data_IF_830742465245
#
_entry.id   IF_830742465245
#
_cell.length_a   1.000
_cell.length_b   1.000
_cell.length_c   1.000
_cell.angle_alpha   90.00
_cell.angle_beta   90.00
_cell.angle_gamma   90.00
#
_symmetry.space_group_name_H-M   'P 1'
#
loop_
_entity.id
_entity.type
_entity.pdbx_description
1 polymer ?
#
# COMPACT_ATOMS: atom_id res chain seq x y z
N UNK A 1 5.88 -27.27 -3.14
CA UNK A 1 4.94 -27.59 -2.00
C UNK A 1 5.84 -27.20 -0.55
N UNK A 2 4.87 -27.02 0.26
CA UNK A 2 5.60 -26.63 1.59
C UNK A 2 6.04 -27.57 2.48
N UNK A 3 6.88 -27.43 3.48
CA UNK A 3 7.23 -28.71 4.44
C UNK A 3 6.91 -28.09 5.64
N UNK A 4 6.16 -29.35 6.40
CA UNK A 4 6.02 -29.41 7.93
C UNK A 4 7.08 -29.75 8.49
N UNK A 5 7.33 -28.77 9.30
CA UNK A 5 8.81 -28.55 10.36
C UNK A 5 8.70 -30.28 11.22
N UNK A 6 9.49 -30.96 12.28
CA UNK A 6 9.18 -31.51 13.09
C UNK A 6 8.61 -31.22 14.09
N UNK A 7 7.95 -31.99 14.47
CA UNK A 7 6.84 -32.02 15.90
C UNK A 7 7.35 -31.39 17.17
N UNK A 8 8.99 -31.67 16.88
CA UNK A 8 10.09 -30.93 18.31
C UNK A 8 10.42 -30.06 18.20
N UNK A 9 10.22 -29.66 16.70
CA UNK A 9 10.59 -27.84 16.64
C UNK A 9 9.37 -27.11 17.14
N UNK A 10 9.27 -26.35 17.98
CA UNK A 10 8.29 -25.50 18.63
C UNK A 10 7.48 -24.51 18.06
N UNK A 11 8.14 -24.29 16.51
CA UNK A 11 7.77 -23.52 15.72
C UNK A 11 6.85 -24.26 14.76
N UNK A 12 7.16 -25.38 14.83
CA UNK A 12 6.15 -26.27 13.88
C UNK A 12 4.96 -26.32 13.80
N UNK A 13 4.36 -25.28 14.28
CA UNK A 13 2.96 -24.58 14.39
C UNK A 13 2.76 -24.13 12.81
N UNK A 14 3.75 -23.75 12.22
CA UNK A 14 4.08 -23.16 10.88
C UNK A 14 4.74 -23.83 10.26
N UNK A 15 4.47 -23.74 8.50
CA UNK A 15 4.72 -23.98 7.41
C UNK A 15 6.04 -23.08 7.02
N UNK A 16 6.92 -24.10 6.69
CA UNK A 16 8.29 -23.88 6.02
C UNK A 16 8.09 -23.54 4.28
N UNK A 17 8.19 -22.85 3.42
CA UNK A 17 8.12 -22.75 1.87
C UNK A 17 9.32 -23.65 1.40
N UNK A 18 9.12 -24.21 0.37
CA UNK A 18 10.37 -25.19 -0.28
C UNK A 18 10.85 -23.89 -1.56
N UNK A 19 12.38 -24.56 -2.13
CA UNK A 19 12.17 -23.52 -3.12
C UNK A 19 11.55 -23.72 -4.18
N UNK A 20 10.81 -24.48 -4.64
CA UNK A 20 9.86 -24.70 -5.80
C UNK A 20 8.74 -23.73 -5.10
N UNK A 21 8.29 -23.29 -4.16
CA UNK A 21 7.19 -22.53 -3.78
C UNK A 21 7.38 -21.24 -4.05
N UNK A 22 8.92 -20.66 -4.72
CA UNK A 22 8.99 -19.43 -5.45
C UNK A 22 9.58 -19.44 -6.20
N UNK A 23 9.08 -18.02 -7.26
CA UNK A 23 8.92 -17.74 -8.33
C UNK A 23 10.31 -18.07 -9.06
N UNK A 24 11.23 -17.31 -8.04
CA UNK A 24 12.54 -17.42 -8.93
C UNK A 24 13.19 -18.09 -7.31
N UNK A 25 13.40 -18.97 -7.51
CA UNK A 25 14.39 -19.99 -6.73
C UNK A 25 15.56 -20.76 -7.01
N UNK A 26 16.84 -20.78 -7.77
CA UNK A 26 17.78 -21.56 -7.81
C UNK A 26 18.80 -21.68 -6.82
N UNK A 27 18.85 -23.30 -6.49
CA UNK A 27 19.53 -23.39 -5.53
C UNK A 27 19.29 -24.23 -4.57
N UNK A 28 20.02 -25.04 -3.19
CA UNK A 28 19.62 -26.30 -2.48
C UNK A 28 19.39 -24.98 -1.57
N UNK A 29 18.25 -25.43 -0.37
CA UNK A 29 18.40 -24.89 0.71
C UNK A 29 19.53 -25.13 1.97
N UNK A 30 19.97 -24.12 2.34
CA UNK A 30 21.43 -23.67 3.37
C UNK A 30 20.55 -24.49 4.78
N UNK A 31 21.69 -25.28 5.29
CA UNK A 31 21.08 -25.78 6.35
C UNK A 31 21.34 -25.32 7.44
N UNK A 32 20.30 -25.35 8.68
CA UNK A 32 20.37 -23.95 9.76
C UNK A 32 21.42 -24.11 10.11
N UNK A 33 22.10 -23.12 10.73
CA UNK A 33 23.68 -22.84 11.36
C UNK A 33 23.63 -22.47 13.11
N UNK A 34 22.34 -21.60 13.41
CA UNK A 34 22.31 -20.71 14.24
C UNK A 34 20.45 -21.04 14.49
N UNK A 35 20.22 -21.86 15.36
CA UNK A 35 18.86 -22.22 15.61
C UNK A 35 18.77 -20.78 16.82
N UNK A 36 17.27 -19.92 16.94
CA UNK A 36 17.06 -19.24 17.97
C UNK A 36 16.33 -20.19 18.86
N UNK A 37 16.22 -19.81 20.39
CA UNK A 37 15.38 -20.70 21.69
C UNK A 37 14.35 -19.78 21.40
N UNK A 38 13.60 -21.26 22.17
CA UNK A 38 11.97 -20.63 22.31
C UNK A 38 11.25 -19.42 22.88
N UNK A 39 12.58 -19.37 23.98
CA UNK A 39 11.84 -17.69 24.74
C UNK A 39 12.71 -16.60 24.29
N UNK A 40 13.37 -16.33 23.17
CA UNK A 40 13.50 -15.35 22.07
C UNK A 40 12.43 -15.78 21.16
N UNK A 41 12.72 -16.70 20.40
CA UNK A 41 11.37 -16.64 19.57
C UNK A 41 9.58 -16.43 19.88
N UNK A 42 9.34 -16.70 21.16
CA UNK A 42 7.69 -15.85 21.60
C UNK A 42 8.09 -14.89 22.53
N UNK A 43 9.01 -14.58 22.52
CA UNK A 43 9.18 -13.33 23.16
C UNK A 43 9.09 -11.92 21.72
N UNK A 44 9.39 -12.56 20.51
CA UNK A 44 9.38 -11.71 18.96
C UNK A 44 8.01 -12.30 18.64
N UNK A 45 7.37 -13.39 18.85
CA UNK A 45 6.38 -13.41 17.76
C UNK A 45 5.02 -13.60 18.56
N UNK A 46 4.84 -13.64 19.57
CA UNK A 46 3.84 -13.74 20.69
C UNK A 46 2.72 -12.39 20.98
N UNK A 47 3.02 -11.62 20.65
CA UNK A 47 2.35 -10.33 20.54
C UNK A 47 1.74 -10.32 19.01
N UNK A 48 2.37 -10.55 18.71
CA UNK A 48 2.02 -10.16 17.08
C UNK A 48 1.34 -11.44 16.67
N UNK A 49 0.98 -12.42 16.95
CA UNK A 49 0.36 -13.91 16.51
C UNK A 49 -0.79 -13.41 17.28
N UNK A 50 -0.90 -12.85 18.66
CA UNK A 50 -2.75 -12.25 19.41
C UNK A 50 -2.99 -11.45 18.72
N UNK A 51 -2.02 -10.32 18.43
CA UNK A 51 -2.96 -9.41 17.43
C UNK A 51 -3.37 -10.24 16.04
N UNK A 52 -2.53 -11.03 14.93
CA UNK A 52 -3.13 -10.98 14.15
C UNK A 52 -4.37 -12.26 14.55
N UNK A 53 -4.36 -12.98 15.27
CA UNK A 53 -5.64 -13.87 15.52
C UNK A 53 -6.89 -12.75 15.68
N UNK A 54 -6.55 -12.18 16.99
CA UNK A 54 -7.59 -11.03 17.17
C UNK A 54 -8.13 -10.21 16.10
N UNK A 55 -7.17 -9.70 15.63
CA UNK A 55 -7.24 -8.70 14.18
C UNK A 55 -8.61 -9.68 13.26
N UNK A 56 -8.33 -10.98 12.83
CA UNK A 56 -8.50 -11.88 12.02
C UNK A 56 -10.01 -12.33 12.57
N UNK A 57 -10.29 -12.57 13.88
CA UNK A 57 -11.28 -12.85 14.44
C UNK A 57 -12.53 -11.79 14.05
N UNK A 58 -11.75 -10.61 14.40
CA UNK A 58 -13.14 -9.35 14.10
C UNK A 58 -13.04 -8.66 12.93
N UNK A 59 -12.09 -8.84 12.17
CA UNK A 59 -11.97 -7.92 10.67
C UNK A 59 -11.77 -9.05 9.64
N UNK A 60 -11.76 -10.38 9.43
CA UNK A 60 -11.61 -11.77 8.20
C UNK A 60 -12.46 -10.44 6.96
N UNK A 61 -13.39 -9.97 6.78
CA UNK A 61 -14.24 -9.52 5.43
C UNK A 61 -13.17 -8.47 5.19
N UNK A 62 -12.67 -7.34 6.35
CA UNK A 62 -11.74 -6.36 5.66
C UNK A 62 -10.16 -6.98 5.38
N UNK A 63 -10.02 -7.48 5.95
CA UNK A 63 -8.69 -8.36 5.26
C UNK A 63 -8.66 -9.01 4.11
N UNK A 64 -9.84 -9.68 3.74
CA UNK A 64 -10.34 -10.69 2.65
C UNK A 64 -10.32 -9.03 1.39
N UNK A 65 -10.93 -7.91 2.01
CA UNK A 65 -11.06 -7.02 1.00
C UNK A 65 -9.81 -6.55 0.40
N UNK A 66 -8.68 -6.24 1.62
CA UNK A 66 -7.69 -5.53 1.09
C UNK A 66 -6.91 -6.50 0.69
N UNK A 67 -6.97 -7.99 0.83
CA UNK A 67 -6.20 -8.81 -0.29
C UNK A 67 -6.64 -8.94 -1.62
N UNK A 68 -8.02 -8.75 -1.85
CA UNK A 68 -8.81 -8.66 -3.00
C UNK A 68 -8.06 -7.21 -4.31
N UNK A 69 -8.24 -5.98 -3.11
CA UNK A 69 -7.53 -5.07 -3.61
C UNK A 69 -6.07 -5.28 -3.85
N UNK A 70 -5.13 -5.99 -3.68
CA UNK A 70 -3.63 -5.76 -3.58
C UNK A 70 -3.79 -6.99 -4.77
N UNK A 71 -4.49 -7.87 -4.89
CA UNK A 71 -4.55 -8.71 -6.23
C UNK A 71 -5.09 -8.02 -7.18
N UNK A 72 -6.34 -7.35 -7.41
CA UNK A 72 -6.25 -6.89 -8.46
C UNK A 72 -5.38 -5.69 -8.76
N UNK A 73 -4.85 -4.86 -7.88
CA UNK A 73 -3.62 -4.02 -8.36
C UNK A 73 -2.64 -4.62 -9.01
N UNK A 74 -2.29 -5.96 -8.40
CA UNK A 74 -0.77 -6.78 -9.53
C UNK A 74 -1.45 -6.80 -11.00
N UNK A 75 -2.93 -7.06 -11.14
CA UNK A 75 -3.14 -7.15 -12.35
C UNK A 75 -3.29 -5.66 -12.72
N UNK A 76 -3.53 -4.60 -12.46
CA UNK A 76 -3.38 -3.37 -13.23
C UNK A 76 -2.06 -2.46 -13.48
N UNK A 77 -1.02 -3.46 -13.18
CA UNK A 77 0.41 -3.11 -13.18
C UNK A 77 0.76 -3.06 -14.57
N UNK A 78 0.06 -3.98 -15.57
CA UNK A 78 0.30 -3.53 -17.31
C UNK A 78 1.10 -4.72 -17.42
N UNK A 79 1.65 -4.59 -18.66
CA UNK A 79 2.32 -5.94 -19.44
C UNK A 79 3.81 -6.39 -19.21
N UNK A 80 4.61 -7.10 -18.62
CA UNK A 80 5.54 -6.89 -18.21
C UNK A 80 6.52 -7.33 -19.09
N UNK A 81 5.86 -7.47 -20.90
CA UNK A 81 6.90 -7.79 -21.98
C UNK A 81 6.90 -6.41 -22.72
N UNK A 82 6.19 -5.71 -21.78
CA UNK A 82 6.11 -4.28 -22.97
C UNK A 82 6.46 -2.91 -21.85
N UNK A 83 6.55 -3.03 -20.85
CA UNK A 83 6.47 -1.45 -19.52
C UNK A 83 6.68 -0.70 -19.90
N UNK A 84 5.93 0.06 -19.73
CA UNK A 84 5.73 1.96 -19.45
C UNK A 84 6.62 2.18 -18.32
N UNK A 85 6.66 3.94 -18.60
CA UNK A 85 7.07 4.09 -17.21
C UNK A 85 6.86 4.65 -16.25
N UNK A 86 5.11 3.91 -15.76
CA UNK A 86 4.60 3.89 -14.42
C UNK A 86 4.75 2.11 -14.30
N UNK A 87 5.36 1.20 -15.14
CA UNK A 87 5.33 -0.26 -14.23
C UNK A 87 5.82 -0.23 -12.97
N UNK A 88 7.43 -0.32 -13.12
CA UNK A 88 8.14 -0.36 -12.22
C UNK A 88 7.75 0.26 -10.45
N UNK A 89 7.24 1.68 -10.74
CA UNK A 89 6.53 2.38 -9.55
C UNK A 89 5.37 1.10 -9.14
N UNK A 90 4.47 0.99 -10.15
CA UNK A 90 3.05 0.61 -9.65
C UNK A 90 3.65 -1.22 -8.90
N UNK A 91 4.10 -1.99 -9.69
CA UNK A 91 5.08 -3.13 -8.83
C UNK A 91 5.46 -2.68 -7.51
N UNK A 92 6.51 -1.88 -7.52
CA UNK A 92 7.16 -1.42 -6.22
C UNK A 92 5.74 -1.03 -5.12
N UNK A 93 5.02 -0.25 -5.48
CA UNK A 93 3.86 0.12 -4.97
C UNK A 93 3.20 -1.18 -4.36
N UNK A 94 2.72 -1.96 -5.09
CA UNK A 94 2.07 -3.72 -4.70
C UNK A 94 2.65 -4.16 -4.05
N UNK A 95 4.39 -4.14 -3.60
CA UNK A 95 4.85 -4.67 -2.61
C UNK A 95 4.62 -3.89 -1.16
N UNK A 96 4.64 -2.02 -1.19
CA UNK A 96 4.19 -1.90 -0.03
C UNK A 96 2.88 -2.06 0.12
N UNK A 97 2.10 -2.20 -0.73
CA UNK A 97 0.17 -2.75 -0.42
C UNK A 97 0.35 -3.97 0.57
N UNK A 98 0.96 -4.81 -0.29
CA UNK A 98 1.17 -6.30 0.35
C UNK A 98 1.36 -6.25 2.25
N UNK A 99 2.50 -5.12 2.33
CA UNK A 99 3.31 -5.18 3.27
C UNK A 99 2.48 -4.19 4.31
N UNK A 100 1.66 -3.14 3.73
CA UNK A 100 0.31 -2.70 4.56
C UNK A 100 -0.38 -3.50 5.23
N UNK A 101 -0.69 -4.70 4.21
CA UNK A 101 -1.74 -5.92 4.50
C UNK A 101 -0.85 -6.55 5.79
N UNK A 102 0.16 -6.86 5.65
CA UNK A 102 0.99 -7.98 6.35
C UNK A 102 1.14 -7.07 7.80
N UNK A 103 1.12 -5.41 7.81
CA UNK A 103 1.66 -4.98 9.48
C UNK A 103 0.48 -4.29 10.11
N UNK A 104 -0.61 -4.18 9.10
CA UNK A 104 -1.96 -4.15 9.91
C UNK A 104 -2.42 -5.08 10.81
N UNK A 105 -2.10 -6.54 9.84
CA UNK A 105 -2.65 -7.84 10.67
C UNK A 105 -2.15 -8.44 12.13
N UNK A 106 -0.89 -7.35 12.12
CA UNK A 106 0.24 -7.71 13.14
C UNK A 106 0.33 -6.42 13.99
N UNK A 107 -0.49 -5.81 13.87
CA UNK A 107 -0.75 -4.45 14.76
C UNK A 107 0.55 -3.45 14.64
N UNK A 108 1.38 -3.74 13.98
CA UNK A 108 1.86 -2.58 13.43
C UNK A 108 1.78 -1.24 12.29
N UNK A 109 0.65 -0.72 13.24
CA UNK A 109 -0.39 0.22 12.58
C UNK A 109 0.52 1.14 11.81
N UNK A 110 1.44 1.88 12.54
CA UNK A 110 2.35 3.02 12.37
C UNK A 110 3.03 2.79 10.59
N UNK A 111 3.95 1.44 10.82
CA UNK A 111 4.90 0.88 10.18
C UNK A 111 3.58 0.87 8.06
N UNK A 112 2.33 0.19 8.76
CA UNK A 112 1.65 0.08 7.57
C UNK A 112 1.21 1.90 7.03
N UNK A 113 1.01 2.32 7.90
CA UNK A 113 0.64 3.96 7.60
C UNK A 113 1.90 4.90 7.08
N UNK A 114 3.54 4.34 7.24
CA UNK A 114 4.17 4.45 6.20
C UNK A 114 4.56 4.06 5.22
N UNK A 115 4.08 2.56 5.29
CA UNK A 115 4.44 1.92 3.68
C UNK A 115 2.78 2.77 2.42
N UNK A 116 1.52 3.11 2.96
CA UNK A 116 0.79 3.63 2.25
C UNK A 116 1.35 4.79 1.83
N UNK A 117 2.22 5.52 2.36
CA UNK A 117 3.29 7.20 1.89
C UNK A 117 3.67 6.41 0.54
N UNK A 118 5.21 5.33 1.03
CA UNK A 118 5.70 4.83 -0.08
C UNK A 118 4.50 4.69 -1.44
N UNK A 119 3.86 4.00 -1.15
CA UNK A 119 3.01 3.79 -2.49
C UNK A 119 2.61 5.13 -3.12
N UNK A 120 1.83 5.76 -2.32
CA UNK A 120 1.42 7.08 -3.12
C UNK A 120 2.06 7.88 -3.89
N UNK A 121 3.66 7.74 -2.97
CA UNK A 121 4.72 8.75 -3.72
C UNK A 121 5.09 8.23 -4.66
N UNK A 122 5.44 6.63 -4.62
CA UNK A 122 5.77 6.06 -6.23
C UNK A 122 4.82 5.85 -7.35
N UNK A 123 3.19 6.30 -6.59
CA UNK A 123 2.36 6.03 -8.02
C UNK A 123 2.60 7.50 -8.64
N UNK A 124 2.53 8.48 -7.94
CA UNK A 124 2.75 9.51 -8.08
C UNK A 124 4.14 9.83 -9.01
N UNK A 125 5.30 10.06 -8.61
CA UNK A 125 6.18 9.80 -9.49
C UNK A 125 5.70 9.20 -10.98
N UNK A 126 5.75 8.02 -10.62
CA UNK A 126 5.45 7.12 -11.88
C UNK A 126 4.49 7.47 -12.73
N UNK A 127 3.54 8.09 -12.45
CA UNK A 127 2.11 9.02 -12.94
C UNK A 127 3.09 9.42 -14.11
N UNK A 128 4.08 10.34 -12.99
CA UNK A 128 4.45 12.16 -13.76
C UNK A 128 5.54 11.22 -14.79
N UNK A 129 6.49 10.06 -14.75
CA UNK A 129 7.27 9.93 -15.40
C UNK A 129 6.02 9.33 -16.91
N UNK A 130 5.17 8.77 -16.55
CA UNK A 130 4.94 8.58 -17.85
C UNK A 130 4.22 8.88 -18.64
N UNK A 131 3.39 10.44 -18.17
CA UNK A 131 3.17 11.79 -18.80
C UNK A 131 4.45 12.55 -19.35
N UNK A 132 5.97 12.36 -19.04
CA UNK A 132 6.66 13.12 -19.40
C UNK A 132 8.28 12.25 -19.29
N UNK A 133 8.29 10.85 -19.74
CA UNK A 133 9.37 10.06 -19.81
C UNK A 133 10.87 11.18 -20.21
N UNK A 134 11.13 12.00 -20.40
CA UNK A 134 12.10 12.60 -20.79
C UNK A 134 12.55 13.66 -20.04
N UNK A 135 11.95 13.62 -18.96
CA UNK A 135 12.12 15.22 -18.09
C UNK A 135 13.37 14.43 -17.30
N UNK A 136 14.18 15.65 -17.24
CA UNK A 136 15.65 15.33 -16.53
C UNK A 136 15.60 14.71 -15.24
N UNK A 137 14.91 15.56 -14.25
CA UNK A 137 14.80 15.29 -12.77
C UNK A 137 14.15 13.89 -13.07
N UNK A 138 13.17 13.58 -13.55
CA UNK A 138 12.33 12.03 -13.34
C UNK A 138 13.48 11.31 -13.96
N UNK A 139 14.66 11.31 -15.21
CA UNK A 139 15.49 10.12 -15.44
C UNK A 139 16.68 10.31 -14.49
N UNK A 140 16.85 11.48 -14.01
CA UNK A 140 17.90 11.64 -13.16
C UNK A 140 17.50 10.35 -11.87
N UNK A 141 16.25 11.03 -11.18
CA UNK A 141 15.51 9.82 -10.00
C UNK A 141 15.81 8.71 -10.50
N UNK A 142 15.59 7.91 -11.63
CA UNK A 142 14.97 6.90 -12.27
C UNK A 142 16.31 6.00 -12.19
N UNK A 143 17.87 6.68 -12.84
CA UNK A 143 18.77 6.32 -12.96
C UNK A 143 20.15 6.20 -11.87
N UNK A 144 19.65 7.15 -11.46
CA UNK A 144 20.90 7.62 -10.86
C UNK A 144 21.12 8.16 -9.03
N UNK A 145 20.11 7.75 -8.62
CA UNK A 145 19.16 7.78 -7.36
C UNK A 145 18.72 9.06 -6.45
N UNK A 146 18.91 10.10 -7.10
CA UNK A 146 18.71 11.32 -6.65
C UNK A 146 17.02 11.78 -5.92
N UNK A 147 16.92 12.32 -5.00
CA UNK A 147 16.04 12.39 -4.12
C UNK A 147 14.81 13.21 -5.03
N UNK A 148 13.70 12.64 -5.21
CA UNK A 148 12.09 13.54 -5.96
C UNK A 148 11.24 13.76 -5.27
N UNK A 149 11.03 15.04 -4.42
CA UNK A 149 10.32 15.17 -3.87
C UNK A 149 8.81 15.10 -3.92
N UNK A 150 7.82 14.43 -3.34
CA UNK A 150 6.72 14.17 -3.68
C UNK A 150 5.78 16.19 -4.12
N UNK A 151 6.02 16.81 -3.10
CA UNK A 151 5.83 18.05 -3.13
C UNK A 151 5.83 19.13 -4.59
N UNK A 152 6.90 18.39 -5.15
CA UNK A 152 7.90 19.05 -6.24
C UNK A 152 6.87 18.72 -7.42
N UNK A 153 6.92 17.29 -7.44
CA UNK A 153 6.17 16.36 -8.81
C UNK A 153 4.46 16.80 -8.67
N UNK A 154 3.82 17.01 -7.59
CA UNK A 154 2.49 17.18 -7.08
C UNK A 154 2.19 18.91 -8.11
N UNK A 155 3.31 19.92 -8.01
CA UNK A 155 3.32 21.21 -8.25
C UNK A 155 3.47 21.24 -9.93
N UNK A 156 3.93 20.09 -10.39
CA UNK A 156 4.16 20.33 -11.61
C UNK A 156 3.27 19.32 -12.70
N UNK A 157 2.57 17.83 -11.49
CA UNK A 157 1.90 17.85 -12.36
C UNK A 157 0.55 18.69 -12.47
N UNK A 158 0.34 19.34 -11.56
CA UNK A 158 -0.89 20.74 -11.38
C UNK A 158 -0.66 21.69 -12.63
N UNK A 159 0.69 21.93 -12.83
CA UNK A 159 1.10 22.85 -13.77
C UNK A 159 0.62 22.81 -15.23
N UNK A 160 1.20 21.10 -15.04
CA UNK A 160 0.55 20.53 -16.57
C UNK A 160 -0.81 19.75 -17.23
N UNK A 161 -1.33 19.32 -15.93
CA UNK A 161 -2.51 19.15 -16.19
C UNK A 161 -3.81 20.18 -16.11
N UNK A 162 -4.39 20.49 -17.22
CA UNK A 162 -5.52 21.94 -16.82
C UNK A 162 -5.79 22.14 -15.99
N UNK A 163 -5.54 23.41 -15.24
CA UNK A 163 -5.38 23.16 -13.47
C UNK A 163 -6.84 23.18 -12.82
N UNK A 164 -8.01 23.62 -13.78
CA UNK A 164 -9.36 23.40 -13.45
C UNK A 164 -9.98 22.43 -13.28
N UNK A 165 -9.02 21.45 -14.11
CA UNK A 165 -9.84 19.93 -14.17
C UNK A 165 -9.51 19.53 -13.55
N UNK A 166 -8.39 18.87 -12.84
CA UNK A 166 -7.73 18.26 -11.96
C UNK A 166 -7.29 19.42 -10.56
N UNK A 167 -7.80 20.77 -10.08
CA UNK A 167 -7.66 21.30 -8.95
C UNK A 167 -7.93 20.15 -7.72
N UNK A 168 -9.25 19.67 -7.77
CA UNK A 168 -9.80 18.94 -6.47
C UNK A 168 -8.78 17.80 -6.16
N UNK A 169 -7.63 16.90 -6.95
CA UNK A 169 -6.58 16.44 -6.72
C UNK A 169 -5.75 16.78 -6.17
N UNK A 170 -4.72 18.15 -7.40
CA UNK A 170 -3.26 18.39 -7.16
C UNK A 170 -3.31 19.90 -6.44
N UNK A 171 -4.35 20.32 -6.19
CA UNK A 171 -3.82 22.32 -5.84
C UNK A 171 -3.67 22.05 -3.91
N UNK A 172 -3.35 22.75 -3.31
CA UNK A 172 -2.70 22.58 -2.13
C UNK A 172 -3.93 22.27 -1.21
N UNK A 173 -3.49 21.32 -0.53
CA UNK A 173 -4.86 21.15 0.82
C UNK A 173 -5.97 20.35 0.27
N UNK A 174 -5.83 20.04 -1.20
CA UNK A 174 -6.78 18.90 -1.50
C UNK A 174 -6.42 17.69 -1.50
N UNK A 175 -6.70 16.43 -1.70
CA UNK A 175 -6.50 15.02 -1.12
C UNK A 175 -5.63 14.26 -1.67
N UNK A 176 -4.70 14.87 -2.92
CA UNK A 176 -3.37 14.22 -2.98
C UNK A 176 -2.07 14.75 -1.62
N UNK A 177 -2.44 15.74 -1.32
CA UNK A 177 -1.70 16.81 -0.48
C UNK A 177 -1.94 16.59 0.99
N UNK A 178 -3.13 16.61 1.33
CA UNK A 178 -3.77 16.52 2.71
C UNK A 178 -3.53 14.78 3.32
N UNK A 179 -3.80 13.85 2.15
CA UNK A 179 -3.06 12.86 2.32
C UNK A 179 -1.82 12.03 2.84
N UNK A 180 -1.22 12.85 1.33
CA UNK A 180 0.16 12.63 1.78
C UNK A 180 0.73 13.22 3.31
N UNK A 181 0.91 14.38 3.58
CA UNK A 181 0.90 14.85 4.57
C UNK A 181 0.43 14.23 6.09
N UNK A 182 -0.29 13.77 5.80
CA UNK A 182 -1.12 12.79 7.24
C UNK A 182 -0.53 11.46 6.97
N UNK A 183 -0.13 11.13 6.19
CA UNK A 183 0.89 9.67 5.84
C UNK A 183 2.39 10.22 6.35
N UNK A 184 2.64 11.40 6.39
CA UNK A 184 4.49 11.68 7.02
C UNK A 184 4.67 11.76 8.24
N UNK A 185 3.21 12.16 8.88
CA UNK A 185 3.10 11.71 10.63
C UNK A 185 3.72 10.67 11.06
N UNK A 186 3.33 9.52 10.19
CA UNK A 186 3.76 8.31 11.06
C UNK A 186 5.15 7.78 10.26
N UNK A 187 5.75 8.45 9.27
CA UNK A 187 6.97 8.20 8.79
C UNK A 187 7.88 8.75 9.76
N UNK A 188 7.33 9.90 10.23
CA UNK A 188 8.09 10.68 11.24
C UNK A 188 7.82 10.29 12.89
N UNK A 189 7.22 9.84 13.10
CA UNK A 189 6.56 9.02 14.29
C UNK A 189 6.52 11.00 15.14
N UNK A 190 5.46 11.46 14.57
CA UNK A 190 4.82 12.17 15.51
C UNK A 190 4.70 11.63 16.56
N UNK A 191 4.87 12.83 17.39
CA UNK A 191 4.04 12.50 18.65
C UNK A 191 2.43 11.77 19.13
N UNK A 192 1.72 11.81 17.93
CA UNK A 192 0.12 11.31 17.75
C UNK A 192 0.28 10.46 17.09
N UNK A 193 1.16 9.62 16.86
CA UNK A 193 1.49 8.45 15.38
C UNK A 193 2.60 8.20 16.06
N UNK A 194 3.11 7.66 16.51
CA UNK A 194 4.33 6.85 17.15
C UNK A 194 3.54 5.62 17.43
N UNK A 195 4.47 4.25 17.35
CA UNK A 195 3.77 2.87 17.71
C UNK A 195 3.26 3.19 19.33
N UNK A 196 4.15 3.66 20.27
CA UNK A 196 3.59 3.90 21.65
C UNK A 196 2.41 4.63 21.55
N UNK A 197 2.17 5.69 21.21
CA UNK A 197 0.45 6.05 20.99
C UNK A 197 -0.41 5.61 20.34
N UNK A 198 0.07 4.59 19.57
CA UNK A 198 -0.66 3.97 18.55
C UNK A 198 -1.31 2.64 18.90
N UNK A 199 -0.66 2.38 20.24
CA UNK A 199 -0.80 1.07 21.27
C UNK A 199 -1.65 1.06 22.63
N UNK A 200 -0.84 2.15 22.73
CA UNK A 200 -0.86 2.54 24.52
C UNK A 200 -0.09 1.56 25.49
N UNK A 201 0.76 0.73 24.40
CA UNK A 201 1.13 -0.55 25.38
C UNK A 201 2.46 -0.92 24.57
N UNK A 202 3.31 -1.27 25.49
CA UNK A 202 4.88 -1.39 25.27
C UNK A 202 5.19 -2.47 23.95
N UNK A 203 4.43 -2.94 23.16
CA UNK A 203 4.29 -3.73 22.13
C UNK A 203 3.03 -3.75 21.53
N UNK A 204 2.90 -4.50 20.26
CA UNK A 204 1.82 -4.75 19.27
C UNK A 204 0.40 -5.00 20.10
N UNK A 205 -0.78 -4.56 19.83
CA UNK A 205 -2.13 -5.15 20.48
C UNK A 205 -3.18 -4.74 19.57
N UNK A 206 -4.35 -5.07 19.81
CA UNK A 206 -5.19 -4.78 18.88
C UNK A 206 -6.07 -3.70 19.48
N UNK A 207 -5.89 -2.64 19.00
CA UNK A 207 -6.68 -1.60 18.80
C UNK A 207 -7.32 -0.95 17.42
N UNK A 208 -9.02 -1.69 18.18
CA UNK A 208 -9.96 -1.42 16.68
C UNK A 208 -10.08 -0.14 16.09
N UNK A 209 -10.15 1.17 16.76
CA UNK A 209 -9.95 1.88 16.27
C UNK A 209 -8.95 2.40 15.25
N UNK A 210 -7.66 2.40 15.87
CA UNK A 210 -6.76 2.26 14.98
C UNK A 210 -6.42 1.53 13.74
N UNK A 211 -7.23 0.32 14.03
CA UNK A 211 -7.23 -0.71 12.35
C UNK A 211 -7.86 -0.24 11.49
N UNK A 212 -9.19 0.05 11.98
CA UNK A 212 -10.49 1.12 11.43
C UNK A 212 -10.00 1.94 10.80
N UNK A 213 -9.33 2.86 11.68
CA UNK A 213 -8.26 4.42 11.01
C UNK A 213 -7.49 3.74 9.74
N UNK A 214 -6.70 3.03 9.82
CA UNK A 214 -5.49 2.39 9.00
C UNK A 214 -6.08 1.99 7.78
N UNK A 215 -7.36 0.92 8.08
CA UNK A 215 -7.71 0.33 6.75
C UNK A 215 -8.62 1.26 5.97
N UNK A 216 -9.35 2.40 6.34
CA UNK A 216 -9.90 3.28 5.64
C UNK A 216 -8.75 4.31 5.04
N UNK A 217 -7.67 4.42 5.77
CA UNK A 217 -6.48 5.20 4.97
C UNK A 217 -5.94 4.17 3.93
N UNK A 218 -5.66 3.41 4.21
CA UNK A 218 -5.64 2.19 2.91
C UNK A 218 -6.54 2.48 1.52
N UNK A 219 -8.03 2.38 1.65
CA UNK A 219 -8.93 2.06 0.90
C UNK A 219 -9.27 3.79 0.10
N UNK A 220 -8.12 4.78 1.27
CA UNK A 220 -8.21 6.14 0.24
C UNK A 220 -6.69 6.47 -0.69
N UNK A 221 -5.53 5.31 -0.17
CA UNK A 221 -4.37 5.67 -0.75
C UNK A 221 -5.04 4.92 -2.13
N UNK A 222 -5.61 3.85 -1.55
CA UNK A 222 -5.76 2.76 -3.01
C UNK A 222 -6.66 3.47 -4.14
N UNK A 223 -7.14 4.10 -3.69
CA UNK A 223 -8.76 4.99 -4.84
C UNK A 223 -7.61 5.87 -5.23
N UNK A 224 -7.03 6.90 -4.79
CA UNK A 224 -5.97 7.96 -5.20
C UNK A 224 -5.42 7.55 -6.11
N UNK A 225 -4.44 6.63 -5.96
CA UNK A 225 -3.71 5.56 -6.91
C UNK A 225 -3.59 5.18 -8.35
N UNK A 226 -5.28 4.67 -7.98
CA UNK A 226 -6.06 4.15 -9.40
C UNK A 226 -6.05 5.52 -10.15
N UNK A 227 -6.79 6.86 -9.33
CA UNK A 227 -7.03 7.68 -9.92
C UNK A 227 -5.96 8.54 -10.93
N UNK A 228 -4.23 8.74 -9.96
CA UNK A 228 -3.21 8.76 -10.58
C UNK A 228 -3.18 7.71 -11.78
N UNK A 229 -2.92 6.32 -11.68
CA UNK A 229 -2.60 5.51 -12.75
C UNK A 229 -3.59 5.72 -14.22
N UNK A 230 -5.30 6.34 -13.98
CA UNK A 230 -5.87 6.86 -14.77
C UNK A 230 -5.85 8.06 -15.84
N UNK A 231 -5.22 8.51 -14.52
CA UNK A 231 -4.77 9.76 -15.36
C UNK A 231 -3.31 9.71 -16.51
N UNK A 232 -2.31 9.08 -16.10
CA UNK A 232 -1.24 8.52 -16.76
C UNK A 232 -1.32 7.79 -18.14
N UNK A 233 -2.52 6.68 -17.86
CA UNK A 233 -3.01 5.85 -18.67
C UNK A 233 -4.43 6.04 -18.97
N UNK A 234 -4.84 6.79 -20.11
CA UNK A 234 -5.84 7.33 -20.60
C UNK A 234 -6.92 6.20 -20.88
N UNK A 235 -6.24 4.80 -21.44
CA UNK A 235 -7.14 3.41 -21.34
C UNK A 235 -7.19 2.72 -20.60
N UNK A 236 -6.65 2.45 -19.46
CA UNK A 236 -6.53 2.16 -18.17
C UNK A 236 -8.18 1.70 -17.73
N UNK A 237 -8.60 0.50 -17.65
CA UNK A 237 -9.74 -0.19 -16.54
C UNK A 237 -9.34 -0.32 -15.32
N UNK A 238 -10.43 -0.06 -14.69
CA UNK A 238 -10.46 -0.24 -13.27
C UNK A 238 -10.65 -1.77 -13.09
N UNK A 239 -10.03 -2.94 -12.38
CA UNK A 239 -10.20 -3.87 -11.77
C UNK A 239 -11.82 -3.98 -11.58
N UNK A 240 -12.73 -4.79 -11.54
CA UNK A 240 -13.93 -5.23 -10.78
C UNK A 240 -14.22 -5.26 -9.50
N UNK A 241 -13.15 -6.01 -8.69
CA UNK A 241 -13.21 -6.34 -7.35
C UNK A 241 -12.75 -4.23 -6.70
N UNK A 242 -12.21 -3.82 -7.35
CA UNK A 242 -11.55 -2.05 -7.27
C UNK A 242 -12.94 -1.23 -7.47
N UNK A 243 -13.72 -1.30 -7.91
CA UNK A 243 -15.26 -0.88 -8.17
C UNK A 243 -15.43 -0.38 -6.39
N UNK A 244 -15.78 -1.23 -5.70
CA UNK A 244 -15.99 -0.62 -4.32
C UNK A 244 -14.88 0.68 -3.45
N UNK A 245 -14.14 0.60 -4.33
CA UNK A 245 -13.73 1.97 -3.69
C UNK A 245 -13.85 3.45 -4.27
N UNK A 246 -14.83 3.17 -5.39
CA UNK A 246 -16.14 4.10 -5.76
C UNK A 246 -17.22 4.14 -5.77
N UNK A 247 -17.93 3.26 -5.29
CA UNK A 247 -18.88 2.59 -5.03
C UNK A 247 -19.88 3.09 -3.40
N UNK A 248 -18.89 2.52 -2.43
CA UNK A 248 -19.21 2.56 -1.59
C UNK A 248 -19.11 3.79 -0.26
N UNK A 249 -19.81 3.66 0.72
CA UNK A 249 -18.94 4.91 1.68
C UNK A 249 -18.54 4.08 2.67
N UNK A 250 -16.82 4.44 2.36
CA UNK A 250 -16.15 4.16 3.27
C UNK A 250 -15.41 5.15 4.03
N UNK A 251 -15.59 6.60 3.83
CA UNK A 251 -15.05 7.30 4.69
C UNK A 251 -14.82 9.07 4.10
N UNK A 252 -14.48 9.79 4.64
CA UNK A 252 -13.79 11.17 4.81
C UNK A 252 -13.21 11.47 3.42
N UNK A 253 -13.87 12.71 2.32
CA UNK A 253 -13.36 12.66 1.07
C UNK A 253 -13.77 11.60 -0.15
N UNK A 254 -15.10 11.00 0.18
CA UNK A 254 -15.75 10.19 -0.88
C UNK A 254 -16.22 11.24 -1.81
N UNK A 255 -16.83 12.12 -1.48
CA UNK A 255 -17.32 13.03 -2.72
C UNK A 255 -16.39 13.42 -3.73
N UNK A 256 -15.54 13.72 -3.36
CA UNK A 256 -14.29 13.96 -4.20
C UNK A 256 -14.00 13.10 -4.88
N UNK A 257 -13.10 12.10 -4.31
CA UNK A 257 -13.16 10.38 -5.05
C UNK A 257 -14.43 10.33 -6.00
N UNK A 258 -15.16 10.16 -5.66
CA UNK A 258 -16.43 9.97 -6.77
C UNK A 258 -16.29 10.68 -7.84
N UNK A 259 -16.82 11.71 -7.61
CA UNK A 259 -16.75 13.00 -8.72
C UNK A 259 -15.47 12.72 -9.80
N UNK A 260 -14.88 12.84 -9.06
CA UNK A 260 -13.20 12.30 -9.64
C UNK A 260 -12.97 10.97 -10.55
N UNK A 261 -13.62 10.25 -10.05
CA UNK A 261 -13.91 8.72 -10.62
C UNK A 261 -14.71 8.90 -11.93
N UNK A 262 -16.12 9.43 -11.39
CA UNK A 262 -16.97 9.82 -12.81
C UNK A 262 -16.38 10.75 -13.78
N UNK A 263 -15.86 11.62 -13.31
CA UNK A 263 -15.22 12.83 -14.70
C UNK A 263 -13.92 11.60 -15.24
N UNK A 264 -12.86 11.13 -15.18
CA UNK A 264 -11.87 10.14 -15.11
C UNK A 264 -12.24 8.87 -16.19
N UNK A 265 -13.06 8.16 -15.57
CA UNK A 265 -13.73 6.59 -15.70
C UNK A 265 -14.79 6.71 -16.73
N UNK A 266 -15.38 8.11 -17.04
CA UNK A 266 -16.85 8.30 -17.58
C UNK A 266 -18.14 7.20 -17.04
N UNK A 267 -18.02 6.82 -15.65
CA UNK A 267 -18.79 5.66 -15.46
C UNK A 267 -19.66 6.40 -14.36
N UNK A 268 -20.97 5.82 -13.71
CA UNK A 268 -21.34 6.28 -11.98
C UNK A 268 -20.79 5.89 -10.98
N UNK A 269 -20.57 6.87 -10.10
CA UNK A 269 -20.05 6.19 -8.88
C UNK A 269 -21.57 5.87 -8.29
N UNK A 270 -21.79 4.39 -7.86
CA UNK A 270 -22.89 4.30 -7.24
C UNK A 270 -23.67 5.24 -5.96
N UNK A 271 -24.65 5.43 -6.23
CA UNK A 271 -25.56 6.15 -4.98
C UNK A 271 -25.88 5.42 -3.42
N UNK A 272 -25.24 4.92 -2.92
CA UNK A 272 -25.66 3.96 -1.74
C UNK A 272 -26.70 5.11 -1.01
#
# INVERSE_FOLDING_TARGET
MTRKLPLTDFRAIRHQLEPDDFAISDGDDITPTDLIDEQTWAGITHLTDDVAIRTSDHNGIRLKLLYSLWSDWIVAIGDPDHPDELYNCMLDAADAFQCVNFLLLHGYYRAAMAELRVALELVMIGSYGNLKPTDADYVTWKTSGSELGFSRIRKRLHGMLTQEQYNWLFADGEILSSTFRQLCNFTHSRPDSSDGALWESNGPVYVHEVLMRTFFTALSVYAICYLLVRIARPAFTLPEDSRILFEEDWGPGREAIAKAFEQLFKERASHG
#
